data_IF_021475856991
#
_entry.id   IF_021475856991
#
_cell.length_a   1.000
_cell.length_b   1.000
_cell.length_c   1.000
_cell.angle_alpha   90.00
_cell.angle_beta   90.00
_cell.angle_gamma   90.00
#
_symmetry.space_group_name_H-M   'P 1'
#
loop_
_entity.id
_entity.type
_entity.pdbx_description
1 polymer ?
#
# COMPACT_ATOMS: atom_id res chain seq x y z
N UNK A 1 -11.95 0.65 -3.02
CA UNK A 1 -12.80 0.21 -3.59
C UNK A 1 -12.01 -1.36 -3.50
N UNK A 2 -11.02 -1.72 -3.65
CA UNK A 2 -10.00 -2.82 -3.90
C UNK A 2 -10.91 -4.03 -2.75
N UNK A 3 -11.27 -3.74 -2.04
CA UNK A 3 -11.86 -4.50 -0.49
C UNK A 3 -13.27 -5.09 -0.93
N UNK A 4 -13.65 -4.43 -1.95
CA UNK A 4 -15.40 -4.75 -2.27
C UNK A 4 -15.62 -5.62 -3.59
N UNK A 5 -13.96 -5.56 -4.13
CA UNK A 5 -14.02 -6.68 -5.39
C UNK A 5 -14.75 -7.81 -5.22
N UNK A 6 -15.61 -8.38 -5.97
CA UNK A 6 -16.52 -9.80 -5.98
C UNK A 6 -17.93 -9.30 -5.23
N UNK A 7 -18.67 -8.25 -4.77
CA UNK A 7 -19.21 -7.92 -3.65
C UNK A 7 -20.53 -6.65 -4.46
N UNK A 8 -21.33 -7.31 -3.83
CA UNK A 8 -22.67 -6.52 -4.27
C UNK A 8 -22.47 -4.88 -4.23
N UNK A 9 -21.44 -4.72 -3.05
CA UNK A 9 -21.25 -3.33 -3.07
C UNK A 9 -21.36 -2.13 -3.78
N UNK A 10 -22.27 -0.92 -3.61
CA UNK A 10 -22.28 0.29 -4.51
C UNK A 10 -22.02 1.64 -3.92
N UNK A 11 -21.34 2.44 -4.66
CA UNK A 11 -20.34 3.68 -4.62
C UNK A 11 -21.54 4.76 -5.55
N UNK A 12 -22.63 5.08 -4.74
CA UNK A 12 -23.04 6.20 -5.37
C UNK A 12 -22.43 7.76 -5.31
N UNK A 13 -22.22 8.30 -6.14
CA UNK A 13 -21.34 9.66 -6.47
C UNK A 13 -22.80 10.19 -7.50
N UNK A 14 -22.68 11.62 -7.00
CA UNK A 14 -23.61 12.43 -8.28
C UNK A 14 -25.61 11.60 -8.08
N UNK A 15 -25.67 10.98 -7.66
CA UNK A 15 -27.01 9.95 -7.55
C UNK A 15 -26.99 9.28 -8.45
N UNK A 16 -25.60 8.93 -9.17
CA UNK A 16 -25.11 7.62 -9.95
C UNK A 16 -25.03 6.41 -9.19
N UNK A 17 -24.84 5.10 -8.95
CA UNK A 17 -24.89 4.16 -8.51
C UNK A 17 -23.41 3.17 -9.18
N UNK A 18 -22.43 2.83 -8.43
CA UNK A 18 -21.62 2.28 -9.33
C UNK A 18 -20.87 1.07 -8.51
N UNK A 19 -20.50 0.04 -9.33
CA UNK A 19 -20.13 -1.53 -8.92
C UNK A 19 -18.78 -1.08 -8.43
N UNK A 20 -18.03 -2.09 -7.71
CA UNK A 20 -16.78 -1.83 -7.58
C UNK A 20 -15.66 -2.08 -8.96
N UNK A 21 -16.37 -2.73 -9.82
CA UNK A 21 -15.83 -3.22 -11.32
C UNK A 21 -15.84 -2.01 -11.67
N UNK A 22 -16.73 -0.90 -11.85
CA UNK A 22 -16.89 0.18 -12.31
C UNK A 22 -15.94 1.26 -12.37
N UNK A 23 -16.02 1.10 -11.13
CA UNK A 23 -14.87 2.21 -10.29
C UNK A 23 -13.55 1.67 -10.55
N UNK A 24 -13.04 0.02 -10.29
CA UNK A 24 -11.59 0.01 -11.13
C UNK A 24 -11.50 0.47 -12.32
N UNK A 25 -12.23 0.26 -12.80
CA UNK A 25 -12.40 0.44 -14.18
C UNK A 25 -11.97 1.66 -14.68
N UNK A 26 -12.59 2.80 -14.20
CA UNK A 26 -12.23 4.26 -14.34
C UNK A 26 -10.59 4.20 -13.98
N UNK A 27 -10.15 3.87 -12.75
CA UNK A 27 -8.72 3.72 -12.31
C UNK A 27 -7.95 3.27 -13.85
N UNK A 28 -8.68 2.29 -14.11
CA UNK A 28 -7.99 1.32 -15.21
C UNK A 28 -7.83 2.05 -16.72
N UNK A 29 -8.76 2.87 -16.67
CA UNK A 29 -8.90 3.75 -17.79
C UNK A 29 -8.03 4.86 -17.74
N UNK A 30 -7.57 5.73 -16.68
CA UNK A 30 -7.10 6.78 -16.47
C UNK A 30 -5.53 6.25 -16.48
N UNK A 31 -4.91 5.06 -15.85
CA UNK A 31 -3.52 4.32 -16.27
C UNK A 31 -3.04 4.27 -17.82
N UNK A 32 -4.75 3.29 -18.23
CA UNK A 32 -4.11 3.47 -19.79
C UNK A 32 -4.25 4.77 -20.87
N UNK A 33 -4.74 5.52 -20.32
CA UNK A 33 -4.58 6.71 -20.78
C UNK A 33 -3.64 7.42 -20.38
N UNK A 34 -2.68 7.54 -19.55
CA UNK A 34 -1.74 7.99 -19.39
C UNK A 34 -0.51 7.63 -19.93
N UNK A 35 -0.58 5.79 -20.06
CA UNK A 35 0.51 5.05 -20.71
C UNK A 35 0.56 5.15 -21.97
N UNK A 36 -0.64 5.85 -22.97
CA UNK A 36 -0.88 5.79 -24.05
C UNK A 36 -0.27 7.48 -24.85
N UNK A 37 -0.54 8.19 -23.25
CA UNK A 37 0.06 9.58 -24.10
C UNK A 37 1.20 9.87 -23.54
N UNK A 38 2.22 8.45 -23.11
CA UNK A 38 3.68 8.58 -22.92
C UNK A 38 4.05 7.78 -24.00
N UNK A 39 3.44 6.56 -24.61
CA UNK A 39 4.06 5.51 -25.89
C UNK A 39 3.85 6.16 -26.88
N UNK A 40 2.90 7.30 -26.95
CA UNK A 40 2.22 7.80 -28.11
C UNK A 40 1.31 7.15 -29.39
N UNK A 41 0.96 5.94 -28.37
CA UNK A 41 0.24 4.53 -29.24
C UNK A 41 -0.73 4.42 -28.36
N UNK A 42 -1.93 3.88 -29.46
CA UNK A 42 -2.97 2.36 -28.49
C UNK A 42 -2.07 1.61 -27.51
N UNK A 43 -3.29 1.80 -26.20
CA UNK A 43 -2.52 0.65 -25.16
C UNK A 43 -3.95 -0.88 -24.85
N UNK A 44 -3.71 -1.44 -25.74
CA UNK A 44 -4.78 -2.73 -25.98
C UNK A 44 -4.99 -3.89 -24.83
N UNK A 45 -4.00 -4.09 -24.47
CA UNK A 45 -3.30 -5.27 -23.70
C UNK A 45 -3.07 -4.92 -22.31
N UNK A 46 -3.28 -6.06 -21.32
CA UNK A 46 -2.64 -5.74 -19.68
C UNK A 46 -2.92 -7.45 -19.03
N UNK A 47 -1.83 -7.04 -18.69
CA UNK A 47 -1.47 -8.18 -17.23
C UNK A 47 -1.81 -7.41 -15.81
N UNK A 48 -2.79 -7.87 -15.01
CA UNK A 48 -3.06 -7.07 -13.80
C UNK A 48 -2.66 -8.20 -12.58
N UNK A 49 -2.66 -7.48 -11.52
CA UNK A 49 -2.13 -8.07 -10.58
C UNK A 49 -3.34 -8.34 -9.04
N UNK A 50 -3.49 -9.15 -8.75
CA UNK A 50 -4.60 -9.56 -7.83
C UNK A 50 -3.61 -9.67 -6.09
N UNK A 51 -4.35 -9.53 -5.04
CA UNK A 51 -3.51 -10.98 -3.66
C UNK A 51 -3.69 -11.51 -4.24
N UNK A 52 -3.00 -12.63 -3.44
CA UNK A 52 -3.00 -14.38 -3.70
C UNK A 52 -4.23 -14.72 -3.20
N UNK A 53 -4.47 -14.15 -2.03
CA UNK A 53 -5.88 -14.64 -1.10
C UNK A 53 -7.49 -14.16 -2.18
N UNK A 54 -7.31 -13.49 -2.87
CA UNK A 54 -8.11 -13.35 -4.03
C UNK A 54 -8.69 -14.48 -4.68
N UNK A 55 -10.42 -14.36 -4.48
CA UNK A 55 -11.27 -15.67 -5.06
C UNK A 55 -11.30 -15.38 -6.32
N UNK A 56 -11.76 -16.32 -6.69
CA UNK A 56 -12.15 -16.48 -8.65
C UNK A 56 -13.01 -15.65 -8.44
N UNK A 57 -14.41 -15.01 -7.67
CA UNK A 57 -15.32 -14.29 -7.76
C UNK A 57 -14.24 -12.70 -7.91
N UNK A 58 -12.92 -12.68 -6.99
CA UNK A 58 -12.64 -11.57 -7.16
C UNK A 58 -11.41 -11.08 -8.19
N UNK A 59 -11.14 -12.49 -8.63
CA UNK A 59 -10.20 -12.21 -9.88
C UNK A 59 -10.95 -12.17 -11.09
N UNK A 60 -12.66 -12.57 -11.19
CA UNK A 60 -13.35 -12.22 -12.36
C UNK A 60 -13.70 -10.81 -12.45
N UNK A 61 -13.97 -10.63 -11.26
CA UNK A 61 -14.90 -9.19 -11.27
C UNK A 61 -13.07 -7.99 -11.41
N UNK A 62 -12.44 -8.42 -11.11
CA UNK A 62 -10.78 -7.69 -11.63
C UNK A 62 -10.68 -8.13 -13.11
N UNK A 63 -10.67 -8.86 -13.73
CA UNK A 63 -10.54 -9.10 -15.36
C UNK A 63 -11.72 -8.21 -16.02
N UNK A 64 -13.11 -8.22 -15.32
CA UNK A 64 -14.26 -7.66 -15.84
C UNK A 64 -13.76 -5.83 -15.94
N UNK A 65 -13.21 -5.77 -14.87
CA UNK A 65 -12.98 -4.31 -14.66
C UNK A 65 -11.99 -3.50 -15.85
N UNK A 66 -10.94 -4.73 -16.42
CA UNK A 66 -10.10 -4.84 -17.26
C UNK A 66 -10.90 -4.13 -18.54
N UNK A 67 -12.09 -5.28 -18.55
CA UNK A 67 -12.92 -5.09 -19.68
C UNK A 67 -13.41 -4.04 -20.01
N UNK A 68 -14.37 -3.79 -18.80
CA UNK A 68 -14.90 -2.21 -18.72
C UNK A 68 -13.81 -1.21 -19.17
N UNK A 69 -12.84 -1.03 -19.32
CA UNK A 69 -11.92 -0.12 -19.10
C UNK A 69 -10.88 -0.35 -20.69
N UNK A 70 -11.70 -1.17 -21.27
CA UNK A 70 -11.76 -1.26 -23.21
C UNK A 70 -9.78 -1.94 -23.05
N UNK A 71 -9.35 -2.93 -22.36
CA UNK A 71 -8.09 -4.03 -21.83
C UNK A 71 -8.78 -5.16 -22.15
N UNK A 72 -7.81 -5.77 -23.24
CA UNK A 72 -7.80 -7.26 -23.32
C UNK A 72 -6.68 -7.85 -21.58
N UNK A 73 -7.37 -8.45 -21.05
CA UNK A 73 -6.60 -8.88 -20.35
C UNK A 73 -5.93 -10.46 -20.13
N UNK A 74 -4.86 -10.13 -20.34
CA UNK A 74 -4.00 -11.23 -21.13
C UNK A 74 -3.55 -12.55 -19.91
N UNK A 75 -3.69 -11.81 -18.41
CA UNK A 75 -3.61 -12.52 -17.48
C UNK A 75 -3.88 -12.05 -15.92
N UNK A 76 -3.98 -12.23 -15.14
CA UNK A 76 -4.52 -12.35 -13.84
C UNK A 76 -3.58 -12.70 -12.73
N UNK A 77 -2.61 -11.91 -12.33
CA UNK A 77 -1.13 -12.86 -11.47
C UNK A 77 -1.26 -12.14 -10.21
N UNK A 78 -0.63 -13.28 -9.07
CA UNK A 78 -1.02 -12.57 -8.05
C UNK A 78 0.57 -11.59 -7.71
N UNK A 79 -0.03 -10.60 -6.61
CA UNK A 79 1.12 -9.17 -6.34
C UNK A 79 2.63 -10.11 -5.81
N UNK A 80 2.51 -11.14 -4.73
CA UNK A 80 3.90 -11.39 -4.66
C UNK A 80 4.57 -12.42 -5.34
N UNK A 81 3.86 -13.15 -6.82
CA UNK A 81 4.64 -13.85 -7.43
C UNK A 81 4.97 -12.90 -8.11
N UNK A 82 4.49 -11.32 -8.80
CA UNK A 82 4.97 -10.39 -9.58
C UNK A 82 6.20 -10.12 -8.98
N UNK A 83 5.79 -9.78 -7.71
CA UNK A 83 7.61 -8.85 -6.88
C UNK A 83 8.14 -10.16 -6.87
N UNK A 84 8.51 -11.09 -6.88
CA UNK A 84 9.71 -12.28 -6.95
C UNK A 84 10.41 -12.44 -8.20
N UNK A 85 9.33 -12.42 -9.46
CA UNK A 85 9.55 -11.85 -11.08
C UNK A 85 10.55 -10.90 -11.01
N UNK A 86 9.91 -9.81 -10.90
CA UNK A 86 10.86 -8.29 -10.70
C UNK A 86 12.16 -8.26 -10.11
N UNK A 87 12.25 -9.25 -8.97
CA UNK A 87 14.14 -8.88 -7.99
C UNK A 87 14.47 -10.65 -9.40
N UNK A 88 13.99 -11.51 -10.29
CA UNK A 88 14.66 -12.33 -10.88
C UNK A 88 14.65 -13.20 -9.96
N UNK A 89 13.86 -13.87 -8.96
CA UNK A 89 14.39 -14.47 -8.31
C UNK A 89 13.66 -16.33 -8.56
N UNK A 90 12.77 -16.07 -9.75
CA UNK A 90 12.19 -17.33 -10.68
C UNK A 90 13.56 -18.02 -11.34
N UNK A 91 14.90 -17.43 -11.22
CA UNK A 91 16.24 -17.92 -11.83
C UNK A 91 17.03 -18.30 -11.08
N UNK A 92 17.15 -18.08 -9.37
CA UNK A 92 17.61 -18.47 -8.73
C UNK A 92 17.36 -19.90 -8.29
N UNK A 93 18.43 -20.37 -7.60
CA UNK A 93 18.44 -21.97 -6.41
C UNK A 93 17.37 -21.90 -6.00
N UNK A 94 16.86 -23.27 -5.28
CA UNK A 94 15.09 -23.30 -4.68
C UNK A 94 15.47 -22.69 -3.63
N UNK A 95 14.37 -22.08 -2.90
CA UNK A 95 14.28 -20.82 -1.59
C UNK A 95 12.85 -20.63 -1.46
N UNK A 96 13.06 -20.87 -0.27
CA UNK A 96 11.41 -20.51 0.51
C UNK A 96 11.40 -18.55 0.88
N UNK A 97 10.66 -17.93 0.52
CA UNK A 97 10.97 -16.08 0.53
C UNK A 97 9.43 -16.01 1.57
N UNK A 98 9.96 -15.25 1.71
CA UNK A 98 9.00 -14.22 2.28
C UNK A 98 8.44 -12.75 1.68
N UNK A 99 7.02 -12.29 1.27
CA UNK A 99 6.74 -11.42 0.43
C UNK A 99 6.05 -10.11 1.52
N UNK A 100 6.43 -9.07 2.29
CA UNK A 100 6.09 -8.75 2.42
C UNK A 100 5.29 -7.01 2.37
N UNK A 101 4.18 -7.06 1.94
CA UNK A 101 3.82 -6.03 1.52
C UNK A 101 3.20 -5.08 2.29
N UNK A 102 3.34 -3.59 2.58
CA UNK A 102 2.37 -3.14 3.09
C UNK A 102 2.28 -1.67 2.08
N UNK A 103 1.18 -1.85 1.40
CA UNK A 103 0.79 -0.81 0.27
C UNK A 103 -0.11 0.47 1.14
N UNK A 104 -0.53 1.53 0.25
CA UNK A 104 -2.01 2.07 1.13
C UNK A 104 -2.65 1.99 2.08
N UNK A 105 -3.42 1.12 1.61
CA UNK A 105 -4.84 0.78 2.28
C UNK A 105 -4.91 -0.78 2.65
N UNK A 106 -4.03 -1.34 2.18
CA UNK A 106 -3.86 -3.30 3.10
C UNK A 106 -2.68 -3.67 3.20
N UNK A 107 -2.13 -4.65 4.49
CA UNK A 107 -1.57 -5.26 4.53
C UNK A 107 -1.40 -6.69 3.91
N UNK A 108 -0.38 -7.14 3.64
CA UNK A 108 -0.56 -8.65 2.97
C UNK A 108 0.65 -9.11 3.19
N UNK A 109 0.98 -10.55 3.60
CA UNK A 109 2.18 -11.50 3.44
C UNK A 109 2.18 -12.84 2.82
N UNK A 110 3.13 -13.13 2.16
CA UNK A 110 3.25 -13.85 1.67
C UNK A 110 4.27 -14.94 1.50
N UNK A 111 4.01 -16.42 2.26
CA UNK A 111 5.41 -17.00 1.42
C UNK A 111 5.37 -18.16 0.09
N UNK A 112 6.33 -17.99 -0.26
CA UNK A 112 6.41 -18.67 -1.58
C UNK A 112 7.40 -19.56 -1.56
N UNK A 113 7.36 -20.40 -2.27
CA UNK A 113 8.53 -21.50 -2.58
C UNK A 113 8.85 -21.18 -4.26
N UNK A 114 10.27 -21.25 -4.03
CA UNK A 114 10.78 -20.98 -5.81
C UNK A 114 11.86 -21.74 -5.87
N UNK A 115 11.20 -22.92 -6.90
CA UNK A 115 12.23 -23.78 -7.20
C UNK A 115 11.78 -24.46 -8.72
N UNK A 116 13.19 -24.38 -9.61
CA UNK A 116 12.92 -25.24 -11.15
C UNK A 116 12.09 -24.18 -12.00
N UNK A 117 12.19 -22.88 -11.51
CA UNK A 117 11.07 -21.99 -12.64
C UNK A 117 10.10 -21.72 -12.30
N UNK A 118 9.71 -22.18 -11.03
CA UNK A 118 8.19 -21.94 -10.72
C UNK A 118 7.87 -21.81 -9.07
N UNK A 119 7.40 -21.11 -9.07
CA UNK A 119 6.51 -20.01 -7.69
C UNK A 119 5.41 -20.31 -7.44
N UNK A 120 5.59 -21.04 -6.06
CA UNK A 120 4.28 -21.35 -5.73
C UNK A 120 3.89 -20.60 -4.29
N UNK A 121 2.51 -20.19 -4.12
CA UNK A 121 2.44 -19.74 -3.07
C UNK A 121 1.75 -20.59 -1.74
N UNK A 122 2.96 -20.90 -0.76
CA UNK A 122 2.53 -21.79 0.25
C UNK A 122 1.29 -21.46 1.24
N UNK A 123 1.55 -20.17 1.73
CA UNK A 123 0.62 -19.51 2.40
C UNK A 123 0.64 -17.97 2.47
N UNK A 124 -0.72 -17.59 3.01
CA UNK A 124 -0.78 -16.26 3.03
C UNK A 124 -2.15 -14.86 4.19
N UNK A 125 -1.23 -14.21 5.05
CA UNK A 125 -1.80 -13.87 5.60
C UNK A 125 -1.98 -11.77 5.22
N UNK A 126 -2.91 -11.65 6.11
CA UNK A 126 -2.40 -10.44 6.27
C UNK A 126 -3.81 -9.08 6.74
N UNK A 127 -3.72 -8.10 6.90
CA UNK A 127 -4.99 -7.28 7.46
C UNK A 127 -5.46 -6.24 6.06
N UNK A 128 -6.66 -6.54 5.78
CA UNK A 128 -7.29 -5.67 4.44
C UNK A 128 -7.74 -4.01 5.53
N UNK A 129 -7.33 -4.06 6.09
CA UNK A 129 -7.40 -2.38 7.03
C UNK A 129 -6.56 -1.71 7.57
N UNK A 130 -5.25 -2.08 6.60
CA UNK A 130 -4.17 -1.74 7.57
C UNK A 130 -3.19 -1.39 5.99
N UNK A 131 -2.73 0.27 6.51
CA UNK A 131 -1.56 0.30 5.27
C UNK A 131 -1.25 1.88 5.69
N UNK A 132 -0.85 2.60 4.57
CA UNK A 132 0.02 3.55 4.50
C UNK A 132 -0.84 4.61 5.30
N UNK A 133 -2.28 4.91 4.63
CA UNK A 133 -3.24 5.77 5.28
C UNK A 133 -3.62 5.69 6.47
N UNK A 134 -3.36 4.35 7.42
CA UNK A 134 -3.68 4.80 8.83
C UNK A 134 -2.40 5.36 9.42
N UNK A 135 -1.48 5.70 8.70
CA UNK A 135 -0.19 6.11 9.54
C UNK A 135 -0.38 7.42 8.99
N UNK A 136 -0.75 7.85 8.19
CA UNK A 136 -1.39 9.21 7.50
C UNK A 136 -2.45 9.96 8.70
N UNK A 137 -3.66 8.70 8.74
CA UNK A 137 -4.39 9.27 9.90
C UNK A 137 -3.67 9.86 10.86
N UNK A 138 -3.03 8.51 11.59
CA UNK A 138 -2.29 9.51 13.05
C UNK A 138 -1.85 10.24 13.25
N UNK A 139 -1.30 11.05 11.97
CA UNK A 139 -0.36 12.53 11.98
C UNK A 139 -1.72 13.25 11.66
N UNK A 140 -2.96 13.14 10.93
CA UNK A 140 -3.73 14.31 10.73
C UNK A 140 -3.80 14.34 12.24
N UNK A 141 -4.32 13.36 12.84
CA UNK A 141 -5.58 13.60 14.49
C UNK A 141 -4.22 14.02 15.44
N UNK A 142 -2.86 13.81 15.22
CA UNK A 142 -2.19 14.83 15.87
C UNK A 142 -2.21 15.80 15.73
N UNK A 143 -2.16 16.22 14.13
CA UNK A 143 -2.24 17.66 13.85
C UNK A 143 -3.24 18.60 14.35
N UNK A 144 -4.24 17.69 14.24
CA UNK A 144 -5.70 18.21 15.03
C UNK A 144 -6.02 19.04 16.15
N UNK A 145 -4.85 17.77 16.84
CA UNK A 145 -5.04 18.09 18.70
C UNK A 145 -4.25 18.77 18.67
N UNK A 146 -3.25 18.92 18.51
CA UNK A 146 -2.16 20.18 18.62
C UNK A 146 -2.44 21.31 18.44
N UNK A 147 -3.48 21.36 17.00
CA UNK A 147 -4.08 23.00 16.43
C UNK A 147 -5.17 23.70 17.65
N UNK A 148 -5.83 22.26 17.82
CA UNK A 148 -7.07 22.54 18.84
C UNK A 148 -6.41 22.76 20.05
N UNK A 149 -5.57 22.44 20.84
CA UNK A 149 -4.60 23.17 21.75
C UNK A 149 -4.14 24.56 21.80
N UNK A 150 -3.66 25.12 20.69
CA UNK A 150 -2.91 26.14 20.44
C UNK A 150 -4.50 27.12 19.93
N UNK A 151 -4.86 26.53 19.03
CA UNK A 151 -6.13 27.85 18.39
C UNK A 151 -7.77 27.54 18.86
N UNK A 152 -7.67 26.82 20.08
CA UNK A 152 -9.35 26.04 20.58
C UNK A 152 -9.78 25.88 19.46
N UNK A 153 -9.73 25.51 17.82
CA UNK A 153 -10.52 25.25 16.84
C UNK A 153 -10.06 23.70 16.44
N UNK A 154 -11.48 23.07 15.92
CA UNK A 154 -11.44 21.79 15.67
C UNK A 154 -11.27 21.62 14.26
N UNK A 155 -10.27 21.61 13.87
CA UNK A 155 -10.11 21.10 12.36
C UNK A 155 -11.12 20.10 11.48
N UNK A 156 -10.98 19.34 12.36
CA UNK A 156 -11.65 18.06 11.99
C UNK A 156 -13.12 17.70 11.46
N UNK A 157 -13.95 19.19 11.47
CA UNK A 157 -15.01 19.23 11.06
C UNK A 157 -15.39 20.45 9.45
N UNK A 158 -13.94 20.75 8.79
CA UNK A 158 -13.40 21.52 7.73
C UNK A 158 -13.00 20.35 6.88
N UNK A 159 -14.05 20.33 5.49
CA UNK A 159 -13.51 19.69 4.67
C UNK A 159 -12.38 19.73 4.11
N UNK A 160 -12.46 21.35 3.68
CA UNK A 160 -11.02 21.83 3.14
C UNK A 160 -9.82 21.39 3.56
N UNK A 161 -9.58 21.87 5.30
CA UNK A 161 -8.62 21.55 5.95
C UNK A 161 -8.45 20.08 6.25
N UNK A 162 -9.09 19.16 6.08
CA UNK A 162 -9.01 17.89 6.60
C UNK A 162 -8.52 17.44 5.36
N UNK A 163 -8.12 17.87 4.34
CA UNK A 163 -8.08 17.26 2.79
C UNK A 163 -6.56 17.63 2.48
N UNK A 164 -6.36 19.22 3.38
CA UNK A 164 -4.94 19.97 3.39
C UNK A 164 -3.98 19.22 4.08
N UNK A 165 -4.96 18.65 5.64
CA UNK A 165 -3.75 18.00 6.42
C UNK A 165 -3.47 16.60 5.49
N UNK A 166 -4.49 15.62 4.89
CA UNK A 166 -4.25 14.49 4.69
C UNK A 166 -3.05 14.59 3.97
N UNK A 167 -2.88 15.42 2.50
CA UNK A 167 -1.78 15.63 1.69
C UNK A 167 -0.40 15.96 2.43
N UNK A 168 -0.58 17.18 3.76
CA UNK A 168 0.47 17.33 4.46
C UNK A 168 1.20 15.90 5.03
N UNK A 169 -0.04 15.33 5.91
CA UNK A 169 0.64 14.21 6.59
C UNK A 169 1.11 13.08 5.88
N UNK A 170 0.77 12.80 4.57
CA UNK A 170 1.11 11.95 3.59
C UNK A 170 2.71 12.30 3.52
N UNK A 171 3.19 13.44 2.80
CA UNK A 171 4.24 14.30 3.06
C UNK A 171 5.16 14.24 3.86
N UNK A 172 4.47 14.27 4.81
CA UNK A 172 5.83 13.97 6.48
C UNK A 172 6.14 12.60 6.73
N UNK A 173 5.32 11.44 6.51
CA UNK A 173 5.42 10.30 6.86
C UNK A 173 6.27 9.97 5.61
N UNK A 174 6.41 10.26 4.26
CA UNK A 174 7.47 9.87 3.28
C UNK A 174 8.87 10.90 3.81
N UNK A 175 8.77 12.28 3.98
CA UNK A 175 10.04 12.53 4.34
C UNK A 175 10.54 12.12 5.61
N UNK A 176 9.83 11.97 6.80
CA UNK A 176 10.53 10.79 7.92
C UNK A 176 10.90 9.73 7.37
N UNK A 177 10.97 9.16 6.67
CA UNK A 177 11.37 7.86 6.26
C UNK A 177 13.17 8.04 6.09
N UNK A 178 13.37 9.15 5.24
CA UNK A 178 14.86 9.89 5.01
C UNK A 178 15.31 10.81 5.89
N UNK A 179 14.65 11.67 7.00
CA UNK A 179 14.84 12.27 7.81
C UNK A 179 14.72 12.29 9.47
N UNK A 180 14.91 12.78 10.03
CA UNK A 180 14.84 12.59 11.72
C UNK A 180 13.69 13.78 12.23
N UNK A 181 13.64 14.65 11.60
CA UNK A 181 12.67 15.56 11.27
C UNK A 181 12.16 16.14 10.26
N UNK A 182 10.68 16.77 10.54
CA UNK A 182 9.90 17.31 8.81
C UNK A 182 9.05 18.58 9.70
N UNK A 183 9.00 19.82 9.00
CA UNK A 183 8.00 20.51 9.26
C UNK A 183 6.75 20.83 8.53
N UNK A 184 5.81 20.73 9.04
CA UNK A 184 4.35 20.65 8.69
C UNK A 184 3.79 22.04 8.95
N UNK A 185 3.71 22.97 7.52
CA UNK A 185 3.39 24.50 7.51
C UNK A 185 2.19 24.52 6.90
N UNK A 186 1.10 25.33 7.45
CA UNK A 186 -0.12 25.04 6.45
C UNK A 186 -0.70 26.97 6.66
N UNK A 187 -0.07 27.33 5.90
CA UNK A 187 -0.76 28.84 6.07
C UNK A 187 -2.51 28.34 5.88
N UNK A 188 -3.10 29.53 6.43
CA UNK A 188 -4.30 29.69 6.29
C UNK A 188 -5.03 28.35 5.95
N UNK A 189 -5.13 27.99 7.17
CA UNK A 189 -5.47 26.50 7.41
C UNK A 189 -6.94 26.60 7.74
N UNK A 190 -7.36 27.82 8.11
CA UNK A 190 -9.09 28.07 8.52
C UNK A 190 -8.74 29.56 9.05
N UNK A 191 -9.91 30.16 9.30
CA UNK A 191 -9.97 31.60 10.28
C UNK A 191 -10.82 31.73 11.18
N UNK A 192 -10.53 32.76 12.06
CA UNK A 192 -12.09 32.53 13.00
C UNK A 192 -11.85 34.04 12.94
N UNK A 193 -12.98 34.57 14.22
CA UNK A 193 -13.11 35.75 14.45
C UNK A 193 -12.02 37.05 14.27
N UNK A 194 -11.18 36.80 14.64
CA UNK A 194 -9.56 37.40 15.07
C UNK A 194 -8.41 37.15 13.75
N UNK A 195 -9.40 36.91 12.70
CA UNK A 195 -8.57 36.43 11.12
C UNK A 195 -7.87 35.16 10.93
N UNK A 196 -6.93 35.28 10.06
CA UNK A 196 -6.62 33.59 9.72
C UNK A 196 -5.86 33.06 10.66
N UNK A 197 -5.86 31.33 10.57
CA UNK A 197 -5.08 30.93 11.29
C UNK A 197 -4.04 29.98 10.40
N UNK A 198 -2.94 29.82 11.00
CA UNK A 198 -1.99 28.67 10.56
C UNK A 198 -1.46 27.95 11.29
N UNK A 199 -1.08 26.57 10.66
CA UNK A 199 -0.77 25.44 11.33
C UNK A 199 0.87 25.01 10.82
N UNK A 200 1.66 25.21 11.62
CA UNK A 200 3.18 25.14 11.66
C UNK A 200 4.03 24.27 12.68
N UNK A 201 3.92 22.66 12.57
CA UNK A 201 4.20 21.73 13.73
C UNK A 201 5.31 20.92 12.66
N UNK A 202 6.53 21.17 13.75
CA UNK A 202 8.19 20.36 13.68
C UNK A 202 7.58 18.82 14.25
N UNK A 203 7.41 17.39 13.51
CA UNK A 203 7.20 16.43 13.74
C UNK A 203 8.82 15.61 13.48
N UNK A 204 8.94 14.94 14.57
CA UNK A 204 9.89 14.06 14.75
C UNK A 204 9.70 12.54 14.32
N UNK A 205 10.49 12.04 13.64
CA UNK A 205 10.66 10.60 13.45
C UNK A 205 9.93 9.81 14.61
N UNK A 206 10.79 10.48 16.11
CA UNK A 206 10.36 9.66 17.36
C UNK A 206 8.83 9.48 17.54
N UNK A 207 8.59 10.98 17.42
CA UNK A 207 6.95 11.20 17.72
C UNK A 207 5.75 10.19 16.66
N UNK A 208 6.30 10.45 15.19
CA UNK A 208 5.56 9.78 14.12
C UNK A 208 6.15 7.89 14.91
N UNK A 209 6.89 7.24 14.87
CA UNK A 209 7.36 5.97 15.55
C UNK A 209 6.65 5.74 16.87
N UNK A 210 6.25 6.66 17.63
CA UNK A 210 5.08 6.87 19.02
C UNK A 210 4.06 7.18 18.64
N UNK A 211 3.52 7.36 17.45
CA UNK A 211 1.80 7.68 17.55
C UNK A 211 1.73 6.55 16.45
N UNK A 212 2.54 5.68 15.65
CA UNK A 212 2.11 4.41 14.97
C UNK A 212 2.90 3.22 15.28
N UNK A 213 3.26 3.03 16.36
CA UNK A 213 3.98 1.87 17.03
C UNK A 213 2.92 0.56 16.99
N UNK A 214 1.59 1.19 17.15
CA UNK A 214 0.80 -0.24 17.64
C UNK A 214 0.44 -0.69 15.95
N UNK A 215 0.44 0.01 15.15
CA UNK A 215 0.36 -0.18 13.40
C UNK A 215 0.99 -1.05 13.00
N UNK A 216 2.70 -0.62 13.49
CA UNK A 216 3.50 -1.64 12.83
C UNK A 216 3.51 -3.19 13.54
N UNK A 217 3.08 -2.65 14.95
CA UNK A 217 3.16 -4.47 15.84
C UNK A 217 1.67 -5.40 14.81
N UNK A 218 0.56 -4.99 14.88
CA UNK A 218 -0.68 -4.70 14.05
C UNK A 218 0.32 -6.16 12.68
N UNK A 219 0.74 -5.48 11.81
CA UNK A 219 0.92 -6.09 11.14
C UNK A 219 2.25 -7.85 11.21
N UNK A 220 2.69 -7.45 12.56
CA UNK A 220 3.15 -8.95 12.91
C UNK A 220 2.73 -10.31 13.50
N UNK A 221 1.18 -10.38 13.62
CA UNK A 221 0.14 -11.36 13.48
C UNK A 221 0.48 -11.85 12.86
N UNK A 222 -0.26 -11.10 11.39
CA UNK A 222 -0.11 -12.00 9.91
C UNK A 222 1.03 -12.45 9.82
N UNK A 223 2.28 -11.75 10.10
CA UNK A 223 3.55 -12.29 9.84
C UNK A 223 3.66 -13.89 10.50
N UNK A 224 3.66 -14.08 11.37
CA UNK A 224 3.54 -14.88 12.33
C UNK A 224 2.65 -15.90 11.99
N UNK A 225 1.71 -15.75 11.20
CA UNK A 225 0.27 -16.63 10.89
C UNK A 225 0.63 -17.46 9.61
N UNK A 226 1.57 -15.99 8.73
CA UNK A 226 2.34 -16.77 7.43
C UNK A 226 3.23 -17.76 7.77
N UNK A 227 3.74 -17.62 8.61
CA UNK A 227 5.30 -18.54 8.99
C UNK A 227 4.50 -19.65 9.52
N UNK A 228 4.09 -20.15 10.17
CA UNK A 228 3.22 -20.86 11.03
C UNK A 228 2.08 -22.03 10.09
N UNK A 229 1.35 -21.50 9.12
CA UNK A 229 0.55 -21.72 8.60
C UNK A 229 1.73 -23.02 7.04
N UNK A 230 2.81 -22.03 6.92
CA UNK A 230 3.59 -22.50 5.54
C UNK A 230 4.37 -23.94 6.46
N UNK A 231 4.65 -23.86 7.61
CA UNK A 231 5.26 -24.37 8.74
C UNK A 231 6.83 -24.71 8.85
N UNK A 232 6.89 -22.81 8.87
CA UNK A 232 8.32 -22.53 8.84
C UNK A 232 8.70 -21.89 9.63
N UNK A 233 10.23 -21.62 10.31
CA UNK A 233 10.49 -21.20 11.20
C UNK A 233 11.58 -19.55 10.20
N UNK A 234 11.92 -18.75 11.33
CA UNK A 234 12.70 -17.84 10.20
C UNK A 234 13.97 -18.56 9.98
N UNK A 235 14.80 -19.01 10.27
CA UNK A 235 15.96 -19.98 9.71
C UNK A 235 15.82 -20.70 7.92
N UNK A 236 14.29 -20.83 8.01
CA UNK A 236 13.39 -21.44 7.11
C UNK A 236 13.89 -20.52 5.51
N UNK A 237 13.73 -19.29 6.31
CA UNK A 237 13.30 -18.02 4.53
C UNK A 237 14.74 -17.61 4.27
N UNK A 238 15.08 -18.17 2.53
CA UNK A 238 15.98 -17.15 2.30
C UNK A 238 16.08 -16.10 2.58
N UNK A 239 15.06 -15.61 2.04
CA UNK A 239 15.10 -13.51 1.47
C UNK A 239 13.44 -13.46 2.30
N UNK A 240 13.62 -12.17 2.30
CA UNK A 240 12.30 -11.09 2.65
C UNK A 240 12.50 -9.93 1.60
N UNK A 241 11.54 -10.20 0.72
CA UNK A 241 11.18 -8.68 -0.03
C UNK A 241 10.47 -7.92 0.38
N UNK A 242 10.63 -6.42 0.64
CA UNK A 242 9.39 -5.27 1.10
C UNK A 242 8.98 -4.89 -0.05
N UNK A 243 7.52 -4.35 -0.07
CA UNK A 243 6.79 -4.37 -1.28
C UNK A 243 6.30 -3.13 -0.58
N UNK A 244 5.42 -2.35 -1.37
CA UNK A 244 4.56 -1.04 -1.04
C UNK A 244 5.52 0.05 -0.55
N UNK A 245 5.25 1.17 -0.70
CA UNK A 245 5.60 2.25 -0.25
C UNK A 245 6.22 2.69 0.82
N UNK A 246 4.87 1.87 2.21
CA UNK A 246 5.27 1.76 3.38
C UNK A 246 6.58 0.98 3.82
N UNK A 247 6.87 0.29 3.30
CA UNK A 247 7.56 -0.39 3.95
C UNK A 247 9.10 0.43 3.74
N UNK A 248 8.79 1.76 3.27
CA UNK A 248 10.39 2.63 3.95
C UNK A 248 10.44 3.46 5.09
N UNK A 249 9.27 3.04 5.62
CA UNK A 249 9.20 3.04 6.86
C UNK A 249 10.62 2.47 8.20
N UNK A 250 11.41 3.53 8.14
CA UNK A 250 12.31 2.81 9.12
C UNK A 250 11.79 2.29 10.31
N UNK A 251 10.58 2.41 11.13
CA UNK A 251 10.18 1.34 12.02
C UNK A 251 9.64 -0.16 11.64
N UNK A 252 8.92 -0.03 10.51
CA UNK A 252 8.87 -1.34 9.58
C UNK A 252 9.79 -2.15 9.40
N UNK A 253 10.85 -2.12 8.99
CA UNK A 253 12.08 -2.79 8.40
C UNK A 253 12.73 -3.33 9.18
N UNK A 254 12.68 -2.50 10.46
CA UNK A 254 13.64 -2.73 11.76
C UNK A 254 12.50 -3.72 12.36
N UNK A 255 11.43 -4.00 12.25
CA UNK A 255 10.41 -4.80 13.05
C UNK A 255 10.39 -5.84 12.11
N UNK A 256 10.58 -5.98 11.08
CA UNK A 256 10.58 -6.81 9.92
C UNK A 256 12.15 -8.46 10.05
N UNK A 257 13.00 -6.90 10.36
CA UNK A 257 14.62 -7.62 11.00
C UNK A 257 14.23 -8.54 11.95
N UNK A 258 13.93 -7.81 12.98
CA UNK A 258 14.26 -8.08 14.38
C UNK A 258 12.73 -9.83 14.72
N UNK A 259 11.77 -9.86 13.83
CA UNK A 259 10.80 -10.99 13.46
C UNK A 259 11.73 -12.15 12.58
N UNK A 260 12.24 -11.75 11.74
CA UNK A 260 12.66 -12.72 10.32
C UNK A 260 14.30 -13.15 10.57
N UNK A 261 15.08 -11.68 11.59
CA UNK A 261 16.38 -11.87 11.81
C UNK A 261 16.87 -11.86 10.56
N UNK A 262 16.14 -11.01 9.11
CA UNK A 262 16.92 -10.61 7.62
C UNK A 262 16.46 -9.49 7.41
N UNK A 263 17.65 -8.59 7.00
CA UNK A 263 16.63 -7.23 6.46
C UNK A 263 16.29 -7.47 5.09
N UNK A 264 15.58 -6.60 5.11
CA UNK A 264 14.30 -6.57 3.70
C UNK A 264 15.64 -6.66 2.35
N UNK A 265 15.37 -7.57 1.35
CA UNK A 265 16.01 -7.34 0.08
C UNK A 265 15.75 -6.12 -1.08
N UNK A 266 16.78 -5.84 -0.92
CA UNK A 266 17.18 -4.63 -1.60
C UNK A 266 17.54 -4.72 -3.35
N UNK A 267 16.61 -4.03 -3.90
CA UNK A 267 17.21 -3.40 -5.47
C UNK A 267 15.87 -3.55 -6.29
N UNK A 268 14.71 -3.68 -5.89
CA UNK A 268 13.93 -2.75 -7.02
C UNK A 268 13.14 -1.78 -6.35
N UNK A 269 12.73 -0.63 -6.73
CA UNK A 269 11.37 0.51 -5.92
C UNK A 269 10.34 -0.56 -5.81
N UNK A 270 10.02 -0.71 -4.12
CA UNK A 270 8.93 -1.40 -3.46
C UNK A 270 7.67 -0.68 -3.80
N UNK A 271 7.94 0.50 -4.47
CA UNK A 271 7.00 0.89 -4.62
C UNK A 271 5.74 0.83 -6.47
N UNK A 272 6.88 0.24 -6.95
CA UNK A 272 6.87 -0.38 -8.55
C UNK A 272 7.03 -2.16 -8.47
N UNK A 273 7.83 -2.99 -7.64
CA UNK A 273 8.21 -4.55 -8.36
C UNK A 273 6.78 -4.93 -8.89
N UNK A 274 5.92 -4.81 -8.46
CA UNK A 274 4.74 -5.44 -8.39
C UNK A 274 4.53 -5.25 -10.09
N UNK A 275 4.18 -3.50 -10.38
CA UNK A 275 4.02 -3.86 -11.66
C UNK A 275 5.17 -4.28 -12.38
N UNK A 276 6.71 -3.83 -12.02
CA UNK A 276 7.91 -4.32 -13.50
C UNK A 276 7.41 -6.20 -13.46
N UNK A 277 7.01 -6.64 -12.03
CA UNK A 277 6.98 -8.26 -12.16
C UNK A 277 5.93 -8.66 -13.38
N UNK A 278 4.70 -7.49 -13.49
CA UNK A 278 3.26 -8.05 -14.23
C UNK A 278 3.78 -7.70 -15.45
N UNK A 279 5.29 -7.29 -16.00
CA UNK A 279 5.40 -6.50 -17.46
C UNK A 279 6.16 -7.82 -17.71
N UNK A 280 7.14 -8.38 -16.97
CA UNK A 280 7.96 -9.67 -17.46
C UNK A 280 6.87 -10.93 -17.73
N UNK A 281 5.82 -10.81 -17.34
CA UNK A 281 4.67 -11.71 -17.29
C UNK A 281 4.49 -11.77 -18.65
#
# INVERSE_FOLDING_TARGET
IKRHMGTNYKVTVDGKSYTPQEISAMILQKLKADAESYLGSPVTEAVITVPAYFSDSQRQATKDAGKIAGLEVKRIINEPTAAALAYGLDKESEQKIMVYDLGGGTFDVSILDIGDGVIEVLATAGDTRLGGDDFDQRIMDYLVAEFKKAEGIDLSKDRVAMQRLKEAAEKAKIELSGVTTTNINLPYITADATGPKHLDVTLSRAKFNELTADLVERTMGPVRQAMSDAKLSASDLGKVLLVGGSTRIPAVQEAVKKLTGKEGFKGINPDECVAVGAAIQ
#
